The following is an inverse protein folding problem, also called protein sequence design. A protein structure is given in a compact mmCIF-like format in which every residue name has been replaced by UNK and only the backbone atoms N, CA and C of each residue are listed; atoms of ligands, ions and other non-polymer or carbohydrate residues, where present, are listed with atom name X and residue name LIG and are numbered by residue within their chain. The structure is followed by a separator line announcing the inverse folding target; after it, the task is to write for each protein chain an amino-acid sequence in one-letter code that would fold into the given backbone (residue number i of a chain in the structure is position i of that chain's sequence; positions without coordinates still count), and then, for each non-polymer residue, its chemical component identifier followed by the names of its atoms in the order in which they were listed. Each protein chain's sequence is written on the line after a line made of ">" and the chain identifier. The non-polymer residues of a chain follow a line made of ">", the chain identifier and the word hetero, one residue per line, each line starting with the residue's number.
data_IF_061143093867
#
_entry.id   IF_061143093867
#
_cell.length_a   1.000
_cell.length_b   1.000
_cell.length_c   1.000
_cell.angle_alpha   90.00
_cell.angle_beta   90.00
_cell.angle_gamma   90.00
#
_symmetry.space_group_name_H-M   'P 1'
#
loop_
_entity.id
_entity.type
_entity.pdbx_description
1 polymer ?
#
# COMPACT_ATOMS: atom_id res chain seq x y z
N UNK A 1 -54.50 8.61 0.57
CA UNK A 1 -53.76 8.54 1.23
C UNK A 1 -52.37 8.27 1.44
N UNK A 2 -51.87 9.38 1.12
CA UNK A 2 -49.97 9.90 0.85
C UNK A 2 -49.18 8.97 1.31
N UNK A 3 -48.60 8.17 0.50
CA UNK A 3 -47.01 7.70 1.10
C UNK A 3 -46.05 8.51 1.20
N UNK A 4 -45.81 9.53 2.60
CA UNK A 4 -44.80 10.04 2.82
C UNK A 4 -43.50 8.80 2.74
N UNK A 5 -42.29 9.35 1.90
CA UNK A 5 -41.20 8.45 1.63
C UNK A 5 -40.67 9.19 2.63
N UNK A 6 -39.86 8.94 3.65
CA UNK A 6 -39.13 9.25 5.02
C UNK A 6 -37.63 9.14 4.00
N UNK A 7 -37.02 10.30 3.06
CA UNK A 7 -35.71 10.35 2.92
C UNK A 7 -35.27 11.65 4.15
N UNK A 8 -34.78 10.62 5.00
CA UNK A 8 -33.68 11.14 5.97
C UNK A 8 -32.30 11.47 5.54
N UNK A 9 -31.96 12.21 4.70
CA UNK A 9 -30.64 12.65 4.10
C UNK A 9 -29.71 12.76 5.32
N UNK A 10 -28.46 12.10 5.05
CA UNK A 10 -27.52 11.65 5.72
C UNK A 10 -26.47 13.19 6.38
N UNK A 11 -27.13 14.41 5.61
CA UNK A 11 -26.43 15.94 5.93
C UNK A 11 -26.43 16.16 7.33
N UNK A 12 -27.09 15.51 8.23
CA UNK A 12 -27.15 16.15 9.51
C UNK A 12 -26.20 15.76 10.71
N UNK A 13 -25.21 15.45 10.46
CA UNK A 13 -23.98 15.59 11.80
C UNK A 13 -22.70 16.56 11.42
N UNK A 14 -22.38 16.62 10.66
CA UNK A 14 -20.93 16.93 10.03
C UNK A 14 -20.88 18.32 9.23
N UNK A 15 -21.82 18.66 8.73
CA UNK A 15 -22.29 19.45 7.73
C UNK A 15 -21.85 19.26 6.13
N UNK A 16 -21.39 20.34 4.99
CA UNK A 16 -20.95 19.98 3.65
C UNK A 16 -19.82 19.60 3.59
N UNK A 17 -19.35 18.56 2.67
CA UNK A 17 -17.95 17.70 2.82
C UNK A 17 -17.38 19.14 1.89
N UNK A 18 -16.39 19.56 2.49
CA UNK A 18 -15.57 20.78 1.93
C UNK A 18 -14.48 20.40 0.74
N UNK A 19 -14.06 19.38 0.68
CA UNK A 19 -12.74 18.96 -0.10
C UNK A 19 -12.84 17.07 0.38
N UNK A 20 -12.85 16.56 -0.55
CA UNK A 20 -12.51 14.99 -0.48
C UNK A 20 -11.04 14.96 -1.36
N UNK A 21 -10.21 14.11 -0.46
CA UNK A 21 -8.86 13.85 -1.01
C UNK A 21 -8.56 12.16 -1.67
N UNK A 22 -8.67 12.31 -2.83
CA UNK A 22 -8.88 11.16 -3.61
C UNK A 22 -7.37 10.23 -3.35
N UNK A 23 -7.75 8.88 -3.50
CA UNK A 23 -6.69 8.07 -4.12
C UNK A 23 -5.74 8.50 -5.41
N UNK A 24 -6.76 8.69 -6.39
CA UNK A 24 -5.90 9.28 -8.00
C UNK A 24 -5.12 10.90 -7.35
N UNK A 25 -5.44 11.35 -6.62
CA UNK A 25 -4.88 12.68 -6.37
C UNK A 25 -3.45 12.32 -5.37
N UNK A 26 -3.74 11.07 -4.34
CA UNK A 26 -2.16 10.72 -3.77
C UNK A 26 -1.62 9.76 -4.46
N UNK A 27 -2.02 9.46 -5.75
CA UNK A 27 -0.97 8.94 -6.48
C UNK A 27 0.04 9.79 -7.21
N UNK A 28 -0.85 10.85 -7.79
CA UNK A 28 -0.35 11.90 -8.37
C UNK A 28 0.33 13.06 -7.54
N UNK A 29 0.12 13.71 -6.42
CA UNK A 29 1.49 14.04 -5.28
C UNK A 29 2.36 12.77 -4.73
N UNK A 30 2.71 11.94 -5.57
CA UNK A 30 3.25 10.84 -4.95
C UNK A 30 3.26 10.10 -3.63
N UNK A 31 2.29 10.70 -2.60
CA UNK A 31 1.84 9.91 -1.64
C UNK A 31 2.02 8.51 -1.22
N UNK A 32 1.16 7.97 -2.89
CA UNK A 32 0.70 6.69 -3.02
C UNK A 32 2.21 6.50 -4.09
N UNK A 33 2.27 5.01 -4.17
CA UNK A 33 2.88 4.78 -5.64
C UNK A 33 2.30 3.34 -6.02
N UNK A 34 1.86 3.74 -7.08
CA UNK A 34 1.43 2.15 -8.23
C UNK A 34 1.92 1.47 -8.30
N UNK A 35 1.76 -0.17 -7.30
CA UNK A 35 2.62 -1.03 -7.98
C UNK A 35 2.94 -1.85 -9.02
N UNK A 36 1.50 -1.06 -10.20
CA UNK A 36 1.68 -1.82 -11.03
C UNK A 36 1.19 -3.28 -11.72
N UNK A 37 1.48 -3.39 -13.13
CA UNK A 37 0.98 -5.09 -13.61
C UNK A 37 1.65 -5.47 -12.61
N UNK A 38 3.11 -5.79 -11.84
CA UNK A 38 3.83 -6.58 -10.98
C UNK A 38 2.89 -7.07 -10.48
N UNK A 39 1.99 -6.20 -9.46
CA UNK A 39 0.99 -6.50 -8.53
C UNK A 39 -0.10 -7.78 -9.26
N UNK A 40 -0.59 -7.54 -10.39
CA UNK A 40 -1.15 -8.99 -11.04
C UNK A 40 -0.21 -10.27 -11.04
N UNK A 41 0.75 -9.67 -11.41
CA UNK A 41 1.79 -10.88 -11.82
C UNK A 41 1.89 -11.63 -10.29
N UNK A 42 2.51 -10.94 -9.04
CA UNK A 42 2.27 -11.32 -7.50
C UNK A 42 1.01 -12.02 -7.22
N UNK A 43 0.13 -11.88 -7.68
CA UNK A 43 -1.53 -12.10 -7.93
C UNK A 43 -2.33 -11.71 -7.20
N UNK A 44 -2.07 -10.65 -7.04
CA UNK A 44 -3.12 -9.36 -6.47
C UNK A 44 -4.66 -9.69 -7.68
N UNK A 45 -5.67 -9.40 -7.21
CA UNK A 45 -7.06 -8.91 -7.89
C UNK A 45 -7.49 -7.72 -7.99
N UNK A 46 -6.64 -6.88 -6.82
CA UNK A 46 -7.58 -5.86 -6.38
C UNK A 46 -6.10 -4.36 -6.91
N UNK A 47 -6.17 -3.27 -7.74
CA UNK A 47 -5.10 -2.55 -7.41
C UNK A 47 -4.40 -2.58 -6.17
N UNK A 48 -3.11 -1.98 -6.23
CA UNK A 48 -2.17 -1.91 -5.08
C UNK A 48 -1.46 -0.66 -5.35
N UNK A 49 -0.93 -0.31 -4.03
CA UNK A 49 -0.14 1.19 -4.30
C UNK A 49 0.84 0.90 -3.34
N UNK A 50 1.53 1.50 -2.77
CA UNK A 50 2.83 1.79 -1.84
C UNK A 50 2.77 2.77 -1.06
N UNK A 51 2.89 2.80 0.07
CA UNK A 51 3.05 4.32 0.93
C UNK A 51 4.57 4.86 -0.05
N UNK A 52 4.94 6.29 0.00
CA UNK A 52 5.89 7.04 -0.14
C UNK A 52 7.29 6.58 0.79
N UNK A 53 6.82 6.21 2.05
CA UNK A 53 7.73 6.49 3.21
C UNK A 53 7.98 4.50 3.31
N UNK A 54 6.77 3.94 2.86
CA UNK A 54 6.90 2.22 2.29
C UNK A 54 7.85 1.88 1.25
N UNK A 55 7.74 2.55 0.33
CA UNK A 55 8.61 2.82 -0.68
C UNK A 55 9.81 3.11 -0.76
N UNK A 56 10.17 4.04 -0.22
CA UNK A 56 11.26 4.58 0.25
C UNK A 56 12.21 3.44 1.09
N UNK A 57 11.65 2.75 2.24
CA UNK A 57 12.73 1.84 2.88
C UNK A 57 12.64 0.83 2.02
N UNK A 58 11.89 0.26 1.86
CA UNK A 58 11.49 -1.47 0.77
C UNK A 58 11.71 -1.39 -0.59
N UNK A 59 11.47 -0.58 -1.21
CA UNK A 59 11.47 -0.59 -3.06
C UNK A 59 12.91 -0.23 -3.25
N UNK A 60 12.66 1.17 -3.39
CA UNK A 60 13.42 2.31 -3.95
C UNK A 60 15.09 2.20 -3.70
N UNK A 61 15.17 1.42 -4.87
CA UNK A 61 16.91 1.85 -5.33
C UNK A 61 17.27 2.13 -6.22
N UNK A 62 18.41 2.95 -6.63
CA UNK A 62 19.29 3.54 -7.29
C UNK A 62 20.77 3.25 -7.28
N UNK A 63 21.11 3.09 -8.65
CA UNK A 63 23.15 2.70 -8.77
C UNK A 63 23.72 3.51 -8.31
N UNK A 64 23.34 4.84 -7.63
CA UNK A 64 24.09 5.43 -6.45
C UNK A 64 23.84 4.66 -5.13
N UNK A 65 22.79 4.18 -4.72
CA UNK A 65 22.35 3.57 -3.42
C UNK A 65 23.26 1.90 -3.76
N UNK A 66 23.31 0.97 -5.36
CA UNK A 66 23.98 -0.01 -5.43
C UNK A 66 25.87 0.47 -5.18
N UNK A 67 26.21 1.77 -5.77
CA UNK A 67 27.70 2.01 -5.20
C UNK A 67 28.18 2.43 -4.10
N UNK A 68 26.79 2.37 -3.21
CA UNK A 68 27.41 2.65 -1.76
C UNK A 68 27.85 1.74 -0.92
N UNK A 69 26.88 0.75 -1.19
CA UNK A 69 26.21 -0.16 -0.75
C UNK A 69 26.35 -1.81 -0.48
N UNK A 70 25.35 -1.78 -1.55
CA UNK A 70 25.04 -3.02 -2.12
C UNK A 70 24.24 -3.77 -3.51
N UNK A 71 24.77 -4.37 -4.48
CA UNK A 71 24.24 -3.99 -5.41
C UNK A 71 23.10 -4.92 -5.34
N UNK A 72 21.76 -4.18 -5.89
CA UNK A 72 20.24 -4.66 -5.43
C UNK A 72 19.02 -3.89 -6.63
N UNK A 73 18.64 -4.07 -7.46
CA UNK A 73 17.76 -4.06 -8.16
C UNK A 73 15.92 -3.62 -7.89
N UNK A 74 15.82 -2.22 -7.94
CA UNK A 74 14.54 -1.97 -7.65
C UNK A 74 13.23 -2.43 -7.78
N UNK A 75 13.03 -3.22 -9.04
CA UNK A 75 11.96 -3.98 -9.32
C UNK A 75 12.17 -5.42 -8.65
N UNK A 76 13.43 -6.13 -8.53
CA UNK A 76 13.60 -7.17 -7.63
C UNK A 76 12.77 -6.88 -6.27
N UNK A 77 13.25 -5.28 -5.84
CA UNK A 77 12.78 -5.33 -4.34
C UNK A 77 10.87 -5.42 -3.90
N UNK A 78 10.70 -4.77 -5.15
CA UNK A 78 9.25 -4.28 -5.00
C UNK A 78 8.07 -5.91 -5.63
N UNK A 79 9.09 -6.62 -6.04
CA UNK A 79 8.69 -8.17 -6.28
C UNK A 79 8.87 -8.61 -4.73
N UNK A 80 9.49 -8.45 -3.94
CA UNK A 80 9.77 -9.03 -2.86
C UNK A 80 8.81 -8.94 -1.65
N UNK A 81 8.00 -7.18 -1.94
CA UNK A 81 7.23 -6.70 -1.33
C UNK A 81 5.97 -7.80 -1.30
N UNK A 82 5.74 -7.22 -2.53
CA UNK A 82 4.51 -8.03 -3.34
C UNK A 82 4.27 -9.36 -3.29
N UNK A 83 5.17 -10.16 -3.55
CA UNK A 83 5.17 -11.73 -3.11
C UNK A 83 4.87 -11.77 -2.28
N UNK A 84 5.74 -11.55 -0.83
CA UNK A 84 5.60 -11.68 1.07
C UNK A 84 4.50 -11.14 1.22
N UNK A 85 3.94 -9.81 0.57
CA UNK A 85 2.37 -9.82 1.25
C UNK A 85 1.24 -10.87 0.48
N UNK A 86 1.39 -10.98 -1.17
CA UNK A 86 0.49 -12.25 -1.53
C UNK A 86 0.54 -13.62 -0.49
N UNK A 87 2.29 -13.98 -0.10
CA UNK A 87 2.14 -14.87 0.69
C UNK A 87 1.55 -15.36 2.01
N UNK A 88 1.30 -14.00 2.47
CA UNK A 88 1.09 -13.55 3.59
C UNK A 88 -0.59 -14.01 3.44
N UNK A 89 -1.19 -13.23 2.87
CA UNK A 89 -2.68 -13.30 2.67
C UNK A 89 -3.26 -14.74 2.40
N UNK A 90 -2.38 -15.44 1.38
CA UNK A 90 -2.40 -16.99 1.40
C UNK A 90 -2.61 -17.99 2.37
N UNK A 91 -2.09 -17.41 3.46
CA UNK A 91 -1.43 -18.29 4.72
C UNK A 91 -1.61 -17.76 5.67
N UNK A 92 -2.69 -16.62 5.76
CA UNK A 92 -3.25 -16.06 6.62
C UNK A 92 -4.29 -17.27 7.43
N UNK A 93 -4.54 -17.69 9.08
CA UNK A 93 -5.82 -17.83 9.29
C UNK A 93 -6.76 -16.90 9.09
N UNK A 94 -7.86 -16.82 8.84
CA UNK A 94 -8.99 -15.91 9.07
C UNK A 94 -9.01 -14.71 8.17
N UNK A 95 -10.35 -13.86 8.25
CA UNK A 95 -11.04 -12.80 7.85
C UNK A 95 -10.30 -11.23 8.03
N UNK A 96 -10.09 -10.22 7.33
CA UNK A 96 -9.87 -8.64 8.01
C UNK A 96 -9.78 -8.36 6.93
N UNK A 97 -9.82 -6.68 7.06
CA UNK A 97 -9.24 -5.62 6.32
C UNK A 97 -7.62 -5.66 6.15
N UNK A 98 -7.41 -5.59 7.06
CA UNK A 98 -5.55 -5.20 7.54
C UNK A 98 -5.13 -6.71 8.08
N UNK A 99 -3.77 -6.87 7.90
CA UNK A 99 -3.00 -7.89 7.67
C UNK A 99 -0.85 -6.83 7.71
N UNK A 100 -0.24 -7.51 9.17
CA UNK A 100 0.81 -7.32 8.85
C UNK A 100 1.82 -8.50 8.30
N UNK A 101 2.96 -8.29 7.81
CA UNK A 101 3.82 -9.31 6.71
C UNK A 101 4.95 -9.09 7.01
N UNK A 102 6.01 -10.05 7.24
CA UNK A 102 7.46 -9.41 6.97
C UNK A 102 8.17 -10.06 5.73
N UNK A 103 9.22 -8.73 5.48
CA UNK A 103 10.14 -9.78 4.31
C UNK A 103 11.57 -9.05 4.95
N UNK A 104 12.72 -9.86 4.15
CA UNK A 104 14.17 -9.17 4.70
C UNK A 104 14.35 -7.92 3.14
N UNK A 105 14.81 -7.23 3.65
CA UNK A 105 15.60 -5.93 2.70
C UNK A 105 16.39 -5.88 3.35
N UNK A 106 17.62 -5.68 2.08
CA UNK A 106 18.47 -4.16 2.80
C UNK A 106 18.47 -2.93 3.32
N UNK A 107 18.67 -2.55 3.92
CA UNK A 107 18.29 -1.10 4.13
C UNK A 107 19.37 -0.20 3.30
N UNK A 108 18.27 0.90 3.24
CA UNK A 108 18.56 1.89 2.09
C UNK A 108 19.36 3.18 2.66
N UNK A 109 20.44 2.92 3.95
CA UNK A 109 21.35 3.83 4.48
C UNK A 109 22.49 4.18 4.39
N UNK A 110 22.52 3.94 3.20
CA UNK A 110 23.57 4.49 2.52
C UNK A 110 25.23 3.35 2.84
N UNK A 111 24.84 1.96 4.13
CA UNK A 111 25.89 1.87 4.22
C UNK A 111 25.87 0.13 4.90
N UNK A 112 24.17 -0.41 4.73
CA UNK A 112 24.17 -1.59 5.05
C UNK A 112 24.14 -2.59 3.80
N UNK A 113 24.94 -3.86 4.08
CA UNK A 113 24.81 -4.66 2.77
C UNK A 113 24.47 -6.06 3.14
N UNK A 114 23.73 -5.98 4.38
CA UNK A 114 22.83 -7.59 4.86
C UNK A 114 21.77 -7.39 4.99
N UNK A 115 20.75 -8.40 4.32
CA UNK A 115 19.57 -8.01 4.47
C UNK A 115 19.31 -8.51 6.20
N UNK A 116 17.61 -7.30 6.30
CA UNK A 116 17.19 -7.11 7.77
C UNK A 116 15.79 -7.28 7.66
N UNK A 117 15.21 -8.20 8.48
CA UNK A 117 13.70 -8.76 8.44
C UNK A 117 12.95 -7.60 9.13
N UNK A 118 11.87 -7.14 8.15
CA UNK A 118 11.10 -5.61 8.87
C UNK A 118 9.96 -6.03 8.59
N UNK A 119 9.11 -5.56 8.97
CA UNK A 119 7.33 -5.25 9.22
C UNK A 119 6.79 -4.05 7.86
N UNK A 120 5.89 -4.97 7.09
CA UNK A 120 5.43 -3.74 7.09
C UNK A 120 3.67 -4.27 7.19
N UNK A 121 2.68 -3.70 7.07
CA UNK A 121 0.85 -3.49 7.12
C UNK A 121 0.54 -3.78 5.93
N UNK A 122 -0.77 -4.39 5.49
CA UNK A 122 -1.39 -4.62 4.17
C UNK A 122 -2.66 -3.68 4.67
N UNK A 123 -3.69 -2.91 3.88
CA UNK A 123 -4.54 -2.68 4.56
C UNK A 123 -5.36 -2.40 3.37
N UNK A 124 -7.12 -3.39 3.16
CA UNK A 124 -7.49 -3.40 2.09
C UNK A 124 -8.89 -2.30 2.88
N UNK A 125 -9.74 -1.33 1.77
CA UNK A 125 -10.05 -0.32 1.73
C UNK A 125 -10.87 0.34 0.31
N UNK A 126 -11.95 0.86 0.34
CA UNK A 126 -12.41 1.60 -0.82
C UNK A 126 -11.92 2.62 -1.37
N UNK A 127 -11.84 2.62 -2.98
CA UNK A 127 -11.02 3.48 -3.58
C UNK A 127 -12.17 4.58 -4.04
N UNK A 128 -11.81 5.43 -5.12
CA UNK A 128 -12.32 6.95 -5.34
C UNK A 128 -13.86 6.30 -5.97
N UNK A 129 -14.20 5.69 -6.69
CA UNK A 129 -15.30 4.94 -6.79
C UNK A 129 -16.07 3.88 -6.10
N UNK A 130 -15.60 3.45 -5.00
CA UNK A 130 -15.71 2.82 -3.54
C UNK A 130 -14.91 1.17 -3.94
N UNK A 131 -14.74 0.87 -4.90
CA UNK A 131 -14.13 -1.16 -5.80
C UNK A 131 -13.33 -0.92 -4.65
N UNK A 132 -12.20 -2.01 -4.08
CA UNK A 132 -11.60 -2.63 -3.17
C UNK A 132 -10.26 -1.92 -3.44
N UNK A 133 -9.46 -1.69 -3.11
CA UNK A 133 -7.84 -1.27 -3.47
C UNK A 133 -7.11 -1.68 -2.10
N UNK A 134 -6.10 -1.81 -2.47
CA UNK A 134 -4.82 -2.55 -1.54
C UNK A 134 -3.60 -0.98 -1.25
N UNK A 135 -3.72 -1.34 -0.36
CA UNK A 135 -2.41 0.11 0.32
C UNK A 135 -1.37 -1.11 1.16
N UNK A 136 0.36 -0.61 0.80
CA UNK A 136 0.68 -1.42 1.24
C UNK A 136 1.89 -0.16 2.22
N UNK A 137 1.59 -0.15 3.66
CA UNK A 137 2.57 0.84 4.45
C UNK A 137 2.84 0.47 5.35
N UNK A 138 3.90 1.62 5.89
CA UNK A 138 4.99 1.13 7.38
C UNK A 138 3.31 0.81 8.76
N UNK A 139 4.00 -0.06 9.27
CA UNK A 139 3.23 -0.54 10.71
C UNK A 139 2.43 0.41 11.03
N UNK A 140 3.12 2.05 11.51
CA UNK A 140 2.64 2.93 12.84
C UNK A 140 1.86 4.01 11.83
N UNK A 141 1.94 3.72 9.66
CA UNK A 141 0.86 4.95 9.31
C UNK A 141 -0.34 4.04 8.81
N UNK A 142 -1.49 5.00 8.63
CA UNK A 142 -3.15 4.04 8.96
C UNK A 142 -3.97 4.77 7.68
#
# INVERSE_FOLDING_TARGET
>A
MSNSSNDRSTESFFGEVISTYTRAQAIEDGVLIDAGSMAQEAGFKWPVAVTSAAWADCVAWSEDDSDKQAHQDESGRLWDVLFMASHAIRTRSGSGDRLLFELYRVPRDGRSTKAELTTLKLIVGPGDQGEPVITILLPNED
#
